data_IF_888021655719
#
_entry.id   IF_888021655719
#
_cell.length_a   1.000
_cell.length_b   1.000
_cell.length_c   1.000
_cell.angle_alpha   90.00
_cell.angle_beta   90.00
_cell.angle_gamma   90.00
#
_symmetry.space_group_name_H-M   'P 1'
#
loop_
_entity.id
_entity.type
_entity.pdbx_description
1 polymer ?
#
# COMPACT_ATOMS: atom_id res chain seq x y z
N UNK A 1 3.23 -22.61 -2.37
CA UNK A 1 3.59 -22.94 -1.06
C UNK A 1 2.79 -23.17 -0.11
N UNK A 2 3.50 -23.43 1.06
CA UNK A 2 1.80 -23.19 2.13
C UNK A 2 2.57 -23.65 3.47
N UNK A 3 2.54 -21.67 3.93
CA UNK A 3 2.63 -21.04 4.94
C UNK A 3 1.76 -20.82 6.21
N UNK A 4 2.91 -21.34 7.38
CA UNK A 4 2.34 -21.05 9.13
C UNK A 4 2.69 -19.97 9.24
N UNK A 5 1.58 -19.22 9.43
CA UNK A 5 1.25 -17.93 9.78
C UNK A 5 0.94 -17.96 11.75
N UNK A 6 2.40 -17.04 12.76
CA UNK A 6 2.06 -17.38 13.82
C UNK A 6 2.67 -15.81 13.97
N UNK A 7 1.63 -15.37 14.89
CA UNK A 7 2.41 -13.89 15.55
C UNK A 7 1.56 -13.65 16.67
N UNK A 8 2.55 -13.68 17.76
CA UNK A 8 3.03 -14.25 19.39
C UNK A 8 3.35 -12.51 20.05
N UNK A 9 2.87 -12.30 21.09
CA UNK A 9 3.55 -11.55 22.25
C UNK A 9 4.93 -11.77 22.40
N UNK A 10 5.21 -11.90 23.79
CA UNK A 10 6.43 -12.58 24.07
C UNK A 10 6.46 -13.77 25.11
N UNK A 11 5.22 -14.54 24.40
CA UNK A 11 4.92 -15.42 25.65
C UNK A 11 4.93 -16.81 24.46
N UNK A 12 6.14 -17.33 24.78
CA UNK A 12 6.94 -18.45 23.76
C UNK A 12 5.95 -20.03 23.80
N UNK A 13 5.12 -19.91 25.03
CA UNK A 13 3.73 -21.12 25.25
C UNK A 13 2.80 -20.58 24.01
N UNK A 14 2.06 -19.52 24.08
CA UNK A 14 1.72 -19.71 23.16
C UNK A 14 1.55 -19.62 21.62
N UNK A 15 3.15 -19.27 21.12
CA UNK A 15 4.01 -19.67 19.81
C UNK A 15 3.70 -20.86 19.44
N UNK A 16 3.93 -22.17 20.75
CA UNK A 16 4.15 -23.33 20.27
C UNK A 16 2.43 -23.91 20.23
N UNK A 17 1.85 -23.77 21.00
CA UNK A 17 0.39 -23.94 21.03
C UNK A 17 -0.28 -23.50 19.35
N UNK A 18 0.02 -22.14 18.87
CA UNK A 18 -0.14 -21.92 17.54
C UNK A 18 0.14 -22.43 16.64
N UNK A 19 1.75 -23.11 16.73
CA UNK A 19 2.27 -23.48 15.87
C UNK A 19 1.82 -25.18 15.99
N UNK A 20 1.28 -25.61 16.83
CA UNK A 20 0.75 -27.00 17.06
C UNK A 20 -0.63 -27.56 16.09
N UNK A 21 -1.52 -26.09 16.45
CA UNK A 21 -2.65 -25.93 15.95
C UNK A 21 -2.73 -26.11 14.22
N UNK A 22 -1.90 -24.85 14.11
CA UNK A 22 -1.30 -24.51 11.96
C UNK A 22 -0.95 -26.10 11.62
N UNK A 23 0.12 -26.63 12.41
CA UNK A 23 0.69 -27.89 12.04
C UNK A 23 -0.50 -28.86 11.93
N UNK A 24 -1.43 -29.49 12.74
CA UNK A 24 -2.60 -30.27 12.97
C UNK A 24 -3.75 -29.68 11.49
N UNK A 25 -3.89 -28.84 11.58
CA UNK A 25 -4.82 -27.99 10.17
C UNK A 25 -4.09 -28.42 9.25
N UNK A 26 -3.03 -28.01 8.83
CA UNK A 26 -2.11 -28.84 7.47
C UNK A 26 -2.03 -30.17 7.34
N UNK A 27 -1.97 -30.81 8.17
CA UNK A 27 -1.78 -32.04 8.07
C UNK A 27 -3.41 -32.88 7.63
N UNK A 28 -4.22 -32.14 8.51
CA UNK A 28 -5.61 -32.34 8.01
C UNK A 28 -6.79 -32.06 6.47
N UNK A 29 -5.65 -31.41 5.96
CA UNK A 29 -6.10 -30.73 4.73
C UNK A 29 -4.74 -31.33 3.72
N UNK A 30 -4.32 -32.77 4.42
CA UNK A 30 -3.07 -33.39 3.81
C UNK A 30 -2.12 -32.60 2.62
N UNK A 31 -2.07 -31.13 3.56
CA UNK A 31 -0.83 -30.63 3.55
C UNK A 31 0.64 -30.63 4.27
N UNK A 32 1.40 -30.04 3.85
CA UNK A 32 3.07 -29.86 4.33
C UNK A 32 3.83 -28.34 4.23
N UNK A 33 3.94 -27.85 5.61
CA UNK A 33 4.47 -26.44 5.61
C UNK A 33 5.05 -26.10 5.07
N UNK A 34 5.69 -25.59 4.49
CA UNK A 34 6.55 -25.22 3.16
C UNK A 34 7.17 -23.61 4.30
N UNK A 35 7.41 -23.02 4.67
CA UNK A 35 7.92 -22.03 5.45
C UNK A 35 6.84 -21.82 6.32
N UNK A 36 7.67 -21.04 7.79
CA UNK A 36 7.13 -20.77 9.05
C UNK A 36 7.18 -18.98 8.71
N UNK A 37 6.17 -18.35 9.38
CA UNK A 37 6.26 -17.28 9.57
C UNK A 37 5.79 -16.70 10.41
N UNK A 38 6.93 -16.56 10.89
CA UNK A 38 6.53 -15.58 12.23
C UNK A 38 6.82 -13.87 12.77
N UNK A 39 5.55 -12.82 13.21
CA UNK A 39 5.70 -11.84 13.68
C UNK A 39 5.75 -11.75 15.32
N UNK A 40 7.11 -12.06 16.05
CA UNK A 40 7.43 -11.74 17.38
C UNK A 40 7.25 -10.58 18.17
N UNK A 41 6.36 -10.13 19.41
CA UNK A 41 6.59 -8.42 20.01
C UNK A 41 5.78 -7.67 19.22
N UNK A 42 4.97 -8.35 17.88
CA UNK A 42 5.01 -7.69 17.41
C UNK A 42 2.87 -6.90 17.69
N UNK A 43 2.56 -6.04 17.71
CA UNK A 43 1.11 -5.89 18.03
C UNK A 43 0.12 -5.95 16.56
N UNK A 44 -0.81 -6.82 16.67
CA UNK A 44 -2.26 -6.72 15.93
C UNK A 44 -2.59 -5.53 14.96
N UNK A 45 -2.15 -4.42 15.78
CA UNK A 45 -2.52 -2.85 15.36
C UNK A 45 -1.80 -2.82 14.46
N UNK A 46 -0.31 -3.08 14.30
CA UNK A 46 0.42 -2.16 13.46
C UNK A 46 -0.14 -3.01 11.56
N UNK A 47 0.02 -1.93 10.95
CA UNK A 47 -0.37 -2.75 9.54
C UNK A 47 0.75 -3.74 9.11
N UNK A 48 0.02 -4.19 8.15
CA UNK A 48 0.23 -5.44 7.87
C UNK A 48 1.94 -5.63 6.97
N UNK A 49 1.95 -4.52 5.91
CA UNK A 49 3.06 -3.79 5.59
C UNK A 49 4.54 -3.68 6.43
N UNK A 50 4.13 -3.45 7.65
CA UNK A 50 5.34 -3.01 8.65
C UNK A 50 5.70 -4.18 9.46
N UNK A 51 4.93 -5.78 8.95
CA UNK A 51 5.11 -6.83 9.43
C UNK A 51 5.86 -8.29 8.66
N UNK A 52 6.11 -8.85 8.69
CA UNK A 52 6.29 -9.90 8.06
C UNK A 52 5.74 -10.96 7.47
N UNK A 53 4.46 -10.50 7.47
CA UNK A 53 3.14 -10.68 6.91
C UNK A 53 2.92 -10.55 5.72
N UNK A 54 3.28 -8.70 5.56
CA UNK A 54 3.15 -7.95 4.58
C UNK A 54 4.19 -7.68 3.47
N UNK A 55 5.46 -8.54 3.92
CA UNK A 55 6.39 -9.03 2.79
C UNK A 55 5.88 -10.17 2.53
N UNK A 56 5.40 -11.38 2.73
CA UNK A 56 5.14 -12.51 2.42
C UNK A 56 3.76 -12.29 1.08
N UNK A 57 2.91 -11.44 1.82
CA UNK A 57 1.79 -11.05 1.32
C UNK A 57 1.82 -10.65 -0.20
N UNK A 58 2.85 -9.92 -0.09
CA UNK A 58 3.71 -9.59 -1.69
C UNK A 58 4.16 -10.21 -2.74
N UNK A 59 4.89 -11.38 -1.69
CA UNK A 59 5.50 -12.51 -2.84
C UNK A 59 4.62 -13.90 -2.94
N UNK A 60 3.65 -13.96 -2.05
CA UNK A 60 2.96 -14.76 -2.54
C UNK A 60 2.19 -15.39 -4.07
N UNK A 61 1.92 -16.06 -4.14
CA UNK A 61 2.06 -16.28 -6.07
C UNK A 61 0.35 -17.61 -5.95
N UNK A 62 -0.85 -17.32 -7.27
CA UNK A 62 -1.95 -18.35 -7.24
C UNK A 62 -1.50 -19.55 -6.84
N UNK A 63 -2.79 -20.06 -6.52
CA UNK A 63 -2.23 -20.98 -5.49
C UNK A 63 -1.55 -21.70 -4.08
N UNK A 64 -1.39 -20.53 -3.58
CA UNK A 64 -0.23 -20.32 -2.07
C UNK A 64 -1.46 -20.61 -1.41
N UNK A 65 -0.84 -20.97 -0.11
CA UNK A 65 -1.63 -21.41 1.02
C UNK A 65 -1.46 -20.53 2.47
N UNK A 66 -2.05 -19.80 2.85
CA UNK A 66 -1.58 -19.49 4.64
C UNK A 66 -2.75 -19.90 5.42
N UNK A 67 -1.67 -20.70 6.59
CA UNK A 67 -2.63 -21.38 7.37
C UNK A 67 -2.51 -20.60 8.64
N UNK A 68 -3.67 -19.96 9.94
CA UNK A 68 -3.41 -18.98 10.85
C UNK A 68 -3.52 -19.86 12.04
N UNK A 69 -4.28 -19.37 13.56
CA UNK A 69 -4.47 -20.01 14.46
C UNK A 69 -5.90 -19.49 14.28
N UNK A 70 -6.04 -18.10 14.22
CA UNK A 70 -7.17 -17.37 14.16
C UNK A 70 -7.11 -16.70 13.33
N UNK A 71 -8.27 -15.42 12.94
CA UNK A 71 -8.45 -14.74 11.72
C UNK A 71 -7.68 -13.27 12.71
N UNK A 72 -7.36 -13.14 13.90
CA UNK A 72 -7.20 -12.16 14.94
C UNK A 72 -5.72 -11.84 14.79
N UNK A 73 -4.88 -13.11 14.54
CA UNK A 73 -3.22 -13.19 13.89
C UNK A 73 -3.18 -12.48 13.03
N UNK A 74 -3.86 -12.38 12.04
CA UNK A 74 -3.95 -11.86 10.88
C UNK A 74 -3.82 -10.16 11.18
N UNK A 75 -4.54 -9.45 11.88
CA UNK A 75 -4.82 -8.06 12.07
C UNK A 75 -6.49 -7.96 13.05
N UNK A 76 -5.63 -7.31 13.96
CA UNK A 76 -6.68 -6.81 15.31
C UNK A 76 -7.87 -6.14 14.81
N UNK A 77 -8.00 -5.13 13.76
CA UNK A 77 -9.23 -4.51 13.37
C UNK A 77 -9.65 -5.12 11.96
N UNK A 78 -10.90 -5.16 12.71
CA UNK A 78 -12.12 -5.84 11.33
C UNK A 78 -11.58 -5.58 9.67
N UNK A 79 -11.41 -4.48 9.58
CA UNK A 79 -11.19 -3.60 8.25
C UNK A 79 -9.39 -3.97 7.54
N UNK A 80 -8.52 -4.27 8.75
CA UNK A 80 -7.29 -4.72 8.07
C UNK A 80 -7.73 -6.42 7.78
N UNK A 81 -7.93 -6.93 8.63
CA UNK A 81 -8.35 -8.42 8.28
C UNK A 81 -9.11 -8.50 6.75
N UNK A 82 -9.96 -7.49 6.86
CA UNK A 82 -10.56 -7.80 5.43
C UNK A 82 -9.87 -7.03 4.39
N UNK A 83 -8.59 -6.18 4.28
CA UNK A 83 -8.17 -5.80 3.23
C UNK A 83 -6.85 -6.96 3.17
N UNK A 84 -6.84 -7.56 4.15
CA UNK A 84 -5.95 -8.86 3.94
C UNK A 84 -6.28 -10.46 3.18
N UNK A 85 -7.68 -10.24 3.83
CA UNK A 85 -8.35 -11.31 3.12
C UNK A 85 -8.81 -11.14 1.54
N UNK A 86 -8.99 -9.54 1.36
CA UNK A 86 -9.22 -9.18 0.00
C UNK A 86 -8.07 -9.28 -0.99
N UNK A 87 -7.24 -8.75 0.09
CA UNK A 87 -5.15 -9.47 -1.14
C UNK A 87 -5.61 -10.57 -1.75
N UNK A 88 -5.76 -11.69 -0.53
CA UNK A 88 -5.38 -13.21 -0.69
C UNK A 88 -7.00 -13.44 -2.04
N UNK A 89 -7.89 -12.85 -1.68
CA UNK A 89 -8.67 -13.43 -2.65
C UNK A 89 -7.96 -12.98 -4.21
N UNK A 90 -7.99 -11.24 -4.40
CA UNK A 90 -7.40 -10.85 -5.74
C UNK A 90 -6.59 -12.08 -6.01
N UNK A 91 -5.40 -12.42 -5.21
CA UNK A 91 -4.26 -13.14 -5.81
C UNK A 91 -4.32 -14.35 -5.86
N UNK A 92 -5.94 -15.01 -5.91
CA UNK A 92 -5.84 -16.47 -5.74
C UNK A 92 -5.11 -17.82 -4.66
N UNK A 93 -4.89 -16.63 -3.62
CA UNK A 93 -4.26 -17.35 -2.44
C UNK A 93 -5.66 -18.00 -1.57
N UNK A 94 -5.30 -19.11 -0.98
CA UNK A 94 -6.29 -19.66 -0.03
C UNK A 94 -5.57 -19.20 1.46
N UNK A 95 -6.51 -19.51 2.53
CA UNK A 95 -6.12 -18.65 3.90
C UNK A 95 -7.33 -19.67 4.84
N UNK A 96 -6.87 -20.37 5.57
CA UNK A 96 -7.41 -21.20 6.67
C UNK A 96 -7.01 -20.50 8.19
N UNK A 97 -8.19 -20.94 8.78
CA UNK A 97 -7.68 -20.79 10.26
C UNK A 97 -8.13 -21.66 11.30
N UNK A 98 -7.57 -22.22 12.61
CA UNK A 98 -7.70 -23.18 13.09
C UNK A 98 -9.08 -23.20 14.02
N UNK A 99 -8.91 -22.06 14.58
CA UNK A 99 -10.23 -21.75 15.98
C UNK A 99 -11.19 -21.72 15.32
N UNK A 100 -11.01 -20.45 14.47
CA UNK A 100 -12.57 -20.04 13.47
C UNK A 100 -13.03 -20.56 12.74
N UNK A 101 -12.10 -21.96 12.40
CA UNK A 101 -12.63 -22.73 11.03
C UNK A 101 -12.54 -21.85 9.41
N UNK A 102 -12.39 -21.21 9.62
CA UNK A 102 -12.41 -20.15 8.84
C UNK A 102 -11.42 -20.46 7.63
N UNK A 103 -12.14 -20.64 5.55
CA UNK A 103 -11.62 -21.12 5.06
C UNK A 103 -11.77 -19.83 3.79
N UNK A 104 -11.18 -19.29 3.41
CA UNK A 104 -11.08 -18.48 2.56
C UNK A 104 -10.23 -19.33 1.07
N UNK A 105 -11.27 -19.69 0.04
CA UNK A 105 -10.92 -20.41 -1.18
C UNK A 105 -11.92 -20.40 -2.45
N UNK A 106 -12.48 -21.07 -3.40
CA UNK A 106 -13.39 -21.23 -4.29
C UNK A 106 -14.90 -21.49 -4.16
N UNK A 107 -15.15 -21.23 -2.33
CA UNK A 107 -16.20 -21.39 -1.84
C UNK A 107 -17.11 -20.20 -2.22
N UNK A 108 -18.69 -20.56 -2.56
CA UNK A 108 -19.96 -19.76 -2.63
C UNK A 108 -19.81 -18.68 -1.20
N UNK A 109 -19.24 -19.05 0.31
CA UNK A 109 -18.75 -18.65 1.62
C UNK A 109 -17.72 -17.05 0.75
N UNK A 110 -16.73 -17.50 -0.18
CA UNK A 110 -15.67 -16.57 -0.19
C UNK A 110 -16.46 -15.82 -1.12
N UNK A 111 -17.33 -15.89 -1.86
CA UNK A 111 -17.16 -15.05 -3.25
C UNK A 111 -18.54 -13.68 -2.53
N UNK A 112 -19.88 -14.56 -1.02
CA UNK A 112 -20.35 -13.44 -0.83
C UNK A 112 -19.28 -12.34 0.63
N UNK A 113 -18.06 -13.14 0.93
CA UNK A 113 -17.22 -12.58 1.38
C UNK A 113 -16.40 -11.35 0.62
N UNK A 114 -16.64 -11.65 -0.88
CA UNK A 114 -16.36 -10.51 -1.58
C UNK A 114 -16.37 -9.25 -2.04
N UNK A 115 -17.66 -10.02 -1.86
CA UNK A 115 -18.77 -8.79 -2.56
C UNK A 115 -19.29 -7.82 -1.36
N UNK A 116 -18.92 -8.69 0.38
CA UNK A 116 -18.79 -7.45 1.62
C UNK A 116 -17.87 -6.53 1.49
N UNK A 117 -16.59 -7.28 1.47
CA UNK A 117 -15.25 -6.55 1.22
C UNK A 117 -15.19 -5.04 0.01
N UNK A 118 -15.52 -5.83 -1.24
CA UNK A 118 -16.07 -4.76 -1.87
C UNK A 118 -17.07 -3.36 -1.02
N UNK A 119 -18.14 -3.84 -0.89
CA UNK A 119 -19.05 -2.91 -0.26
C UNK A 119 -18.15 -1.89 0.65
N UNK A 120 -18.07 -2.69 1.74
CA UNK A 120 -17.33 -1.81 2.99
C UNK A 120 -15.91 -0.59 2.42
N UNK A 121 -15.78 -1.19 1.23
CA UNK A 121 -14.39 -0.33 1.02
C UNK A 121 -14.93 1.05 -0.13
N UNK A 122 -15.98 0.69 -0.43
CA UNK A 122 -16.63 1.65 -0.93
C UNK A 122 -16.77 2.51 -0.27
N UNK A 123 -18.13 1.92 1.02
CA UNK A 123 -18.79 3.03 2.11
C UNK A 123 -17.31 3.76 2.75
N UNK A 124 -15.92 2.90 2.72
CA UNK A 124 -15.02 3.93 3.70
C UNK A 124 -14.13 5.06 2.91
N UNK A 125 -14.22 5.00 1.74
CA UNK A 125 -14.16 5.46 0.84
C UNK A 125 -15.03 6.73 0.95
N UNK A 126 -16.25 6.66 0.58
CA UNK A 126 -17.24 7.77 0.96
C UNK A 126 -16.92 8.63 2.27
N UNK A 127 -17.18 7.65 3.35
CA UNK A 127 -16.96 8.10 4.95
C UNK A 127 -15.50 9.17 4.47
N UNK A 128 -14.62 8.85 3.89
CA UNK A 128 -13.53 9.70 3.70
C UNK A 128 -13.11 10.74 3.35
N UNK A 129 -14.17 10.97 2.07
CA UNK A 129 -14.30 11.84 0.86
C UNK A 129 -15.38 12.72 1.82
N UNK A 130 -16.10 12.57 2.23
CA UNK A 130 -17.19 13.42 2.88
C UNK A 130 -16.55 14.12 4.05
N UNK A 131 -15.70 13.32 4.98
CA UNK A 131 -14.60 13.76 6.47
C UNK A 131 -14.10 14.78 5.57
N UNK A 132 -13.27 14.80 4.49
CA UNK A 132 -12.46 15.36 3.53
C UNK A 132 -13.26 16.59 3.53
N UNK A 133 -14.43 16.51 2.70
CA UNK A 133 -14.90 17.53 2.21
C UNK A 133 -15.82 18.90 3.58
N UNK A 134 -15.85 18.04 4.70
CA UNK A 134 -16.10 18.73 5.58
C UNK A 134 -14.91 19.57 6.37
N UNK A 135 -14.35 19.20 6.22
CA UNK A 135 -13.01 19.53 6.93
C UNK A 135 -12.69 20.96 6.29
N UNK A 136 -12.47 20.49 4.70
CA UNK A 136 -11.88 21.40 3.32
C UNK A 136 -13.14 22.81 3.89
N UNK A 137 -14.39 21.96 3.94
CA UNK A 137 -15.37 23.63 3.72
C UNK A 137 -15.31 24.68 5.48
N UNK A 138 -14.93 23.47 6.35
CA UNK A 138 -14.93 24.32 7.69
C UNK A 138 -13.62 25.53 7.58
N UNK A 139 -12.39 24.42 6.77
CA UNK A 139 -11.42 25.12 6.69
C UNK A 139 -11.33 26.65 6.21
N UNK A 140 -12.34 26.40 4.64
CA UNK A 140 -12.55 27.88 4.11
C UNK A 140 -13.29 28.69 4.85
N UNK A 141 -14.51 28.25 5.67
CA UNK A 141 -14.99 29.39 6.59
C UNK A 141 -14.15 30.38 7.55
N UNK A 142 -13.27 29.62 8.14
CA UNK A 142 -12.32 29.80 8.58
C UNK A 142 -11.41 30.67 8.01
N UNK A 143 -11.66 31.41 6.98
CA UNK A 143 -11.09 32.05 6.27
C UNK A 143 -9.33 31.23 5.43
N UNK A 144 -9.11 30.27 5.62
CA UNK A 144 -8.16 29.67 5.18
C UNK A 144 -7.93 29.33 3.49
N UNK A 145 -7.09 30.02 3.15
CA UNK A 145 -6.73 29.87 1.56
C UNK A 145 -6.61 28.41 1.36
N UNK A 146 -7.26 27.54 0.24
CA UNK A 146 -6.81 26.33 0.43
C UNK A 146 -6.07 26.14 -0.86
N UNK A 147 -5.13 25.60 -1.28
CA UNK A 147 -4.52 25.11 -2.27
C UNK A 147 -2.89 25.56 -2.35
N UNK A 148 -1.93 25.53 -3.60
CA UNK A 148 -1.18 25.59 -3.34
C UNK A 148 -0.84 27.44 -3.45
N UNK A 149 0.13 28.52 -2.20
CA UNK A 149 0.31 29.68 -2.63
C UNK A 149 0.67 30.30 -3.84
N UNK A 150 -0.37 31.77 -4.26
CA UNK A 150 -0.49 32.11 -5.51
C UNK A 150 1.21 32.47 -5.61
N UNK A 151 1.51 31.89 -6.89
CA UNK A 151 3.38 32.55 -6.75
C UNK A 151 4.32 31.16 -6.35
N UNK A 152 3.93 30.60 -5.20
CA UNK A 152 4.86 30.02 -4.97
C UNK A 152 5.84 28.81 -5.72
N UNK A 153 6.76 28.60 -6.56
CA UNK A 153 7.68 28.25 -7.27
C UNK A 153 7.82 26.24 -6.76
N UNK A 154 7.89 25.06 -7.54
CA UNK A 154 8.44 24.37 -7.18
C UNK A 154 9.94 23.87 -6.35
N UNK A 155 9.86 23.45 -5.68
CA UNK A 155 11.67 23.33 -5.42
C UNK A 155 12.25 22.98 -6.20
N UNK A 156 12.12 22.03 -7.41
CA UNK A 156 12.83 21.76 -8.47
C UNK A 156 11.80 21.77 -9.90
N UNK A 157 12.63 22.65 -11.22
CA UNK A 157 11.24 22.76 -12.17
C UNK A 157 12.49 21.92 -12.90
N UNK A 158 11.81 20.69 -14.13
CA UNK A 158 12.11 20.87 -14.82
C UNK A 158 13.74 20.87 -15.81
N UNK A 159 13.65 22.17 -15.52
CA UNK A 159 14.72 22.89 -16.40
C UNK A 159 15.85 22.90 -14.99
N UNK A 160 15.79 23.43 -13.93
CA UNK A 160 16.46 23.21 -13.05
C UNK A 160 17.91 22.23 -12.81
N UNK A 161 17.18 21.32 -12.95
CA UNK A 161 17.96 19.54 -13.38
C UNK A 161 18.77 20.35 -14.35
N UNK A 162 18.94 20.72 -15.52
CA UNK A 162 19.27 20.81 -16.42
C UNK A 162 20.33 22.04 -16.48
N UNK A 163 20.48 22.78 -15.55
CA UNK A 163 20.95 24.33 -15.89
C UNK A 163 21.94 24.43 -16.51
N UNK A 164 22.79 23.21 -16.25
CA UNK A 164 24.23 23.34 -16.89
C UNK A 164 24.12 23.23 -18.76
N UNK A 165 23.54 22.26 -18.62
CA UNK A 165 23.29 22.13 -20.22
C UNK A 165 22.65 23.06 -20.56
N UNK A 166 21.54 23.66 -20.50
CA UNK A 166 21.08 24.92 -20.57
C UNK A 166 21.90 26.47 -21.23
N UNK A 167 23.05 26.23 -20.03
CA UNK A 167 23.75 27.88 -20.23
C UNK A 167 25.40 27.24 -20.98
N UNK A 168 25.03 26.25 -21.24
CA UNK A 168 25.96 25.64 -22.62
C UNK A 168 25.43 25.97 -23.68
N UNK A 169 24.00 25.34 -23.98
CA UNK A 169 23.66 25.79 -25.68
C UNK A 169 23.79 27.07 -25.69
N UNK A 170 22.61 27.71 -24.49
CA UNK A 170 22.76 29.27 -24.83
C UNK A 170 24.41 30.37 -25.57
N UNK A 171 25.43 29.48 -24.77
CA UNK A 171 26.26 30.06 -25.28
C UNK A 171 27.02 29.72 -26.67
N UNK A 172 26.65 28.39 -27.08
CA UNK A 172 26.56 28.24 -28.66
C UNK A 172 25.78 28.27 -29.20
N UNK A 173 24.96 29.79 -28.72
CA UNK A 173 23.58 29.81 -29.32
C UNK A 173 22.57 29.88 -30.01
N UNK A 174 22.30 28.38 -29.13
CA UNK A 174 20.87 27.63 -29.95
C UNK A 174 19.36 28.32 -29.23
N UNK A 175 18.78 27.91 -29.97
CA UNK A 175 17.71 28.92 -29.94
C UNK A 175 16.76 28.43 -28.80
N UNK A 176 15.88 29.11 -28.27
CA UNK A 176 15.11 29.03 -27.21
C UNK A 176 14.15 27.67 -27.41
N UNK A 177 13.62 27.64 -28.91
CA UNK A 177 12.73 27.02 -29.64
C UNK A 177 13.53 25.17 -29.42
N UNK A 178 14.85 25.42 -29.83
CA UNK A 178 15.54 23.90 -29.82
C UNK A 178 15.72 23.81 -28.41
N UNK A 179 16.07 24.27 -27.82
CA UNK A 179 16.17 24.55 -26.24
C UNK A 179 15.09 23.60 -25.71
N UNK A 180 13.83 24.29 -26.00
CA UNK A 180 12.16 23.87 -25.38
C UNK A 180 12.07 22.22 -25.61
N UNK A 181 12.75 22.03 -27.47
CA UNK A 181 12.39 20.56 -27.78
C UNK A 181 12.94 19.56 -27.50
N UNK A 182 14.43 20.21 -26.96
CA UNK A 182 15.09 19.05 -26.33
C UNK A 182 15.13 18.50 -24.59
N UNK A 183 14.55 19.77 -24.35
CA UNK A 183 13.85 19.16 -22.55
C UNK A 183 12.39 18.62 -22.85
N UNK A 184 11.67 18.75 -23.67
CA UNK A 184 10.73 18.31 -23.50
C UNK A 184 9.22 19.88 -22.90
N UNK A 185 9.85 20.80 -23.14
CA UNK A 185 9.07 22.14 -22.55
C UNK A 185 8.50 23.03 -23.39
N UNK A 186 7.66 23.84 -22.93
CA UNK A 186 7.26 24.81 -24.08
C UNK A 186 8.39 26.18 -23.98
N UNK A 187 8.42 27.17 -25.29
CA UNK A 187 9.50 27.91 -25.32
C UNK A 187 9.47 29.07 -24.29
N UNK A 188 7.81 29.54 -23.65
CA UNK A 188 8.13 30.59 -22.67
C UNK A 188 8.56 29.78 -21.82
N UNK A 189 9.04 28.33 -21.16
CA UNK A 189 9.10 27.72 -20.31
C UNK A 189 10.82 28.59 -20.00
N UNK A 190 11.29 28.18 -21.60
CA UNK A 190 12.66 28.21 -21.15
C UNK A 190 12.94 30.08 -21.11
N UNK A 191 12.30 31.06 -21.44
CA UNK A 191 12.70 32.37 -21.27
C UNK A 191 12.59 32.52 -19.91
N UNK A 192 11.10 32.35 -19.16
CA UNK A 192 11.17 32.68 -18.03
C UNK A 192 12.39 31.85 -17.06
N UNK A 193 12.57 30.73 -17.59
CA UNK A 193 14.06 30.53 -16.52
C UNK A 193 14.94 31.11 -16.69
N UNK A 194 15.45 31.45 -18.62
CA UNK A 194 16.70 32.25 -18.45
C UNK A 194 16.50 33.62 -17.48
N UNK A 195 15.42 34.40 -17.54
CA UNK A 195 15.02 35.70 -17.33
C UNK A 195 15.15 35.23 -15.51
N UNK A 196 15.09 33.79 -14.99
CA UNK A 196 15.13 33.84 -13.59
C UNK A 196 16.30 33.91 -13.47
N UNK A 197 17.32 33.23 -13.79
CA UNK A 197 18.83 33.08 -13.39
C UNK A 197 19.60 34.08 -14.27
N UNK A 198 19.27 34.85 -14.88
CA UNK A 198 19.95 36.53 -15.33
C UNK A 198 20.89 35.96 -16.27
N UNK A 199 20.35 35.04 -17.46
CA UNK A 199 21.32 34.35 -18.46
C UNK A 199 20.72 34.76 -19.61
N UNK A 200 20.27 36.17 -19.70
CA UNK A 200 19.42 36.32 -21.61
C UNK A 200 20.84 37.17 -21.72
#
# INVERSE_FOLDING_TARGET
MVYGYLRVSTDEQDAQNQALGVKAKAEQLGLVISEWIEDNGVSGIKEPEDRKLGIILKRMQPGDIIIASELSRLGRKTFMVMRILEHCMKNEVKVFTVKDGYELGDNIQSKVLAFAFGLASEIERDLISQRTKEALARKRSEGVVLGRPKGSKGRQTKLSIHSFQIVKMIRENTSHCEIARKFGVHRHTVSAFLKEHNLE
#
